data_IF_279682925466
#
_entry.id   IF_279682925466
#
_cell.length_a   1.000
_cell.length_b   1.000
_cell.length_c   1.000
_cell.angle_alpha   90.00
_cell.angle_beta   90.00
_cell.angle_gamma   90.00
#
_symmetry.space_group_name_H-M   'P 1'
#
loop_
_entity.id
_entity.type
_entity.pdbx_description
1 polymer ?
#
# COMPACT_ATOMS: atom_id res chain seq x y z
N UNK A 1 -10.80 19.20 19.87
CA UNK A 1 -11.03 18.03 19.51
C UNK A 1 -10.35 17.22 18.49
N UNK A 2 -9.55 17.99 17.32
CA UNK A 2 -9.45 17.46 15.77
C UNK A 2 -7.62 16.83 16.43
N UNK A 3 -7.33 16.94 16.99
CA UNK A 3 -5.92 16.75 17.45
C UNK A 3 -6.02 15.02 17.34
N UNK A 4 -6.64 14.38 18.21
CA UNK A 4 -6.80 12.99 18.74
C UNK A 4 -7.22 12.20 16.94
N UNK A 5 -7.97 12.82 16.88
CA UNK A 5 -8.49 12.22 15.72
C UNK A 5 -7.48 11.87 13.98
N UNK A 6 -6.67 13.11 13.72
CA UNK A 6 -5.19 12.75 13.21
C UNK A 6 -4.71 11.91 13.52
N UNK A 7 -4.44 11.71 14.85
CA UNK A 7 -3.45 10.78 15.39
C UNK A 7 -3.37 9.19 15.18
N UNK A 8 -4.74 8.98 15.15
CA UNK A 8 -5.61 7.54 15.34
C UNK A 8 -5.54 7.16 13.76
N UNK A 9 -5.78 7.82 12.54
CA UNK A 9 -5.41 7.69 11.12
C UNK A 9 -3.98 7.71 10.91
N UNK A 10 -3.47 8.25 11.39
CA UNK A 10 -1.94 8.28 10.91
C UNK A 10 -1.27 7.12 11.59
N UNK A 11 -1.73 6.69 12.90
CA UNK A 11 -1.28 6.03 13.44
C UNK A 11 -1.57 4.35 13.14
N UNK A 12 -2.92 4.43 12.25
CA UNK A 12 -3.35 3.30 11.42
C UNK A 12 -2.89 3.16 10.36
N UNK A 13 -2.22 4.33 9.40
CA UNK A 13 -1.47 4.29 8.37
C UNK A 13 0.08 4.12 8.72
N UNK A 14 0.90 3.60 9.83
CA UNK A 14 1.79 3.90 10.17
C UNK A 14 2.45 2.26 9.26
N UNK A 15 3.10 2.46 8.26
CA UNK A 15 4.12 1.13 7.98
C UNK A 15 4.09 -0.20 8.62
N UNK A 16 3.13 -0.94 7.38
CA UNK A 16 3.60 -1.98 7.46
C UNK A 16 4.96 -1.91 6.59
N UNK A 17 5.96 -1.74 7.59
CA UNK A 17 7.35 -1.62 6.70
C UNK A 17 7.93 -3.43 7.15
N UNK A 18 7.59 -4.43 5.80
CA UNK A 18 7.95 -5.59 5.94
C UNK A 18 9.37 -5.65 5.96
N UNK A 19 10.03 -5.61 6.98
CA UNK A 19 11.20 -6.05 7.24
C UNK A 19 11.16 -7.71 7.30
N UNK A 20 11.08 -8.30 5.41
CA UNK A 20 11.21 -9.40 5.52
C UNK A 20 12.51 -9.41 4.52
N UNK A 21 13.55 -10.19 5.11
CA UNK A 21 14.90 -10.54 4.56
C UNK A 21 14.61 -11.28 2.82
N UNK A 22 14.58 -10.25 1.99
CA UNK A 22 14.53 -10.23 0.63
C UNK A 22 15.57 -11.48 0.23
N UNK A 23 14.84 -12.59 -0.02
CA UNK A 23 15.74 -13.96 -0.70
C UNK A 23 16.10 -13.40 -1.78
N UNK A 24 17.65 -13.50 -2.27
CA UNK A 24 18.04 -13.11 -3.37
C UNK A 24 17.68 -14.16 -4.67
N UNK A 25 17.25 -14.08 -5.34
CA UNK A 25 16.62 -15.12 -6.39
C UNK A 25 15.03 -15.66 -6.77
N UNK A 26 14.52 -14.41 -6.77
CA UNK A 26 12.90 -14.52 -7.46
C UNK A 26 13.01 -14.11 -9.09
N UNK A 27 12.43 -14.82 -9.65
CA UNK A 27 12.68 -14.03 -11.36
C UNK A 27 10.82 -13.10 -11.28
N UNK A 28 10.91 -12.87 -10.03
CA UNK A 28 9.32 -11.94 -10.14
C UNK A 28 9.35 -10.69 -10.15
N UNK A 29 8.45 -10.08 -11.45
CA UNK A 29 8.45 -8.70 -11.43
C UNK A 29 8.17 -8.04 -9.87
N UNK A 30 8.75 -6.68 -10.01
CA UNK A 30 9.31 -6.30 -8.80
C UNK A 30 7.66 -5.78 -8.45
N UNK A 31 7.60 -5.30 -7.03
CA UNK A 31 6.33 -5.25 -6.78
C UNK A 31 6.06 -4.10 -5.37
N UNK A 32 4.86 -3.59 -5.02
CA UNK A 32 4.95 -2.87 -3.51
C UNK A 32 3.87 -2.84 -3.13
N UNK A 33 3.18 -3.10 -1.61
CA UNK A 33 1.65 -3.01 -1.56
C UNK A 33 1.51 -1.71 -0.66
N UNK A 34 0.43 -1.82 -0.36
CA UNK A 34 -0.18 -0.67 0.65
C UNK A 34 -1.34 -1.19 1.06
N UNK A 35 -1.49 -0.04 2.43
CA UNK A 35 -2.98 -0.49 3.20
C UNK A 35 -3.13 1.16 3.56
N UNK A 36 -4.04 1.90 3.18
CA UNK A 36 -5.05 3.06 3.74
C UNK A 36 -5.82 2.65 4.72
N UNK A 37 -6.13 3.42 5.71
CA UNK A 37 -7.64 3.26 6.53
C UNK A 37 -7.90 4.87 6.19
N UNK A 38 -9.84 4.74 5.73
CA UNK A 38 -10.23 5.74 6.19
C UNK A 38 -11.60 5.66 6.80
N UNK A 39 -12.19 6.72 7.61
CA UNK A 39 -13.27 6.25 8.74
C UNK A 39 -14.31 6.52 7.46
N UNK A 40 -15.57 5.81 8.11
CA UNK A 40 -16.76 5.60 7.66
C UNK A 40 -17.37 6.31 8.41
N UNK A 41 -18.28 7.52 7.86
CA UNK A 41 -19.23 8.14 8.76
C UNK A 41 -19.93 7.34 9.87
N UNK A 42 -20.60 8.25 11.13
CA UNK A 42 -21.24 7.57 11.75
C UNK A 42 -22.31 6.66 10.92
N UNK A 43 -23.04 5.97 11.31
CA UNK A 43 -24.59 5.12 11.51
C UNK A 43 -23.85 4.70 9.70
N UNK A 44 -23.03 4.33 9.36
CA UNK A 44 -22.77 3.68 7.67
C UNK A 44 -21.82 2.30 7.93
N UNK A 45 -21.90 1.73 7.56
CA UNK A 45 -21.22 0.20 7.32
C UNK A 45 -21.05 -0.19 5.63
N UNK A 46 -19.68 -0.75 5.68
CA UNK A 46 -19.50 -0.71 4.37
C UNK A 46 -20.38 -2.15 3.58
N UNK A 47 -20.48 -2.15 2.82
CA UNK A 47 -21.48 -3.54 1.90
C UNK A 47 -19.76 -4.37 1.08
N UNK A 48 -19.85 -5.69 1.54
CA UNK A 48 -18.65 -6.54 1.50
C UNK A 48 -18.90 -6.98 -0.31
N UNK A 49 -19.93 -6.68 -0.97
CA UNK A 49 -20.19 -7.33 -2.34
C UNK A 49 -19.88 -7.28 -3.51
N UNK A 50 -18.94 -5.46 -3.77
CA UNK A 50 -18.63 -5.29 -4.98
C UNK A 50 -17.00 -5.12 -4.82
N UNK A 51 -16.46 -5.61 -6.34
CA UNK A 51 -15.11 -5.54 -6.52
C UNK A 51 -14.84 -4.00 -6.33
N UNK A 52 -14.02 -3.54 -5.13
CA UNK A 52 -13.57 -2.17 -5.37
C UNK A 52 -13.07 -1.75 -6.72
N UNK A 53 -13.28 -0.52 -7.45
CA UNK A 53 -12.83 0.16 -8.55
C UNK A 53 -12.24 1.74 -7.75
N UNK A 54 -10.57 1.61 -8.25
CA UNK A 54 -9.58 2.97 -8.01
C UNK A 54 -9.29 3.44 -9.19
N UNK A 55 -9.30 4.69 -9.30
CA UNK A 55 -8.84 5.60 -10.12
C UNK A 55 -7.76 6.01 -9.32
N UNK A 56 -6.08 5.70 -9.98
CA UNK A 56 -4.97 6.42 -9.12
C UNK A 56 -3.93 6.98 -10.39
N UNK A 57 -3.09 8.11 -9.79
CA UNK A 57 -1.89 8.64 -10.46
C UNK A 57 -0.95 8.15 -10.15
N UNK A 58 0.32 8.24 -11.41
CA UNK A 58 1.72 7.40 -10.97
C UNK A 58 2.71 8.52 -10.78
N UNK A 59 1.89 10.35 -11.88
CA UNK A 59 2.97 10.84 -11.83
C UNK A 59 3.58 11.65 -10.84
N UNK A 60 3.35 11.11 -9.91
CA UNK A 60 4.14 11.31 -8.12
C UNK A 60 4.66 10.39 -7.46
N UNK A 61 5.07 9.31 -8.08
CA UNK A 61 6.43 8.21 -7.96
C UNK A 61 7.66 8.55 -8.71
N UNK A 62 8.62 8.14 -8.20
CA UNK A 62 9.86 8.32 -8.89
C UNK A 62 10.77 6.99 -8.35
N UNK A 63 11.84 6.52 -9.39
CA UNK A 63 12.61 5.90 -9.29
C UNK A 63 14.19 6.09 -8.79
N UNK A 64 14.50 5.95 -7.60
CA UNK A 64 16.14 6.68 -7.28
C UNK A 64 17.33 5.36 -6.84
N UNK A 65 18.05 5.62 -7.42
CA UNK A 65 19.10 4.40 -6.99
C UNK A 65 20.34 4.80 -6.08
N UNK A 66 20.40 4.21 -5.02
CA UNK A 66 21.09 5.01 -4.11
C UNK A 66 22.05 3.65 -3.45
N UNK A 67 23.50 4.20 -2.54
CA UNK A 67 24.54 3.25 -2.14
C UNK A 67 23.93 2.82 -0.85
N UNK A 68 23.83 1.13 -0.05
CA UNK A 68 23.60 1.19 1.29
C UNK A 68 24.50 0.42 1.59
N UNK A 69 25.43 -0.04 2.81
CA UNK A 69 25.81 -1.64 3.54
C UNK A 69 24.54 -1.76 3.98
N UNK A 70 24.70 -3.36 3.83
CA UNK A 70 23.99 -4.48 4.51
C UNK A 70 24.86 -5.43 4.98
N UNK A 71 25.10 -5.92 6.50
CA UNK A 71 25.50 -6.82 6.87
C UNK A 71 25.24 -8.04 6.24
N UNK A 72 26.04 -9.02 5.89
CA UNK A 72 25.94 -10.93 5.83
C UNK A 72 25.96 -11.34 6.41
N UNK A 73 25.74 -12.18 6.92
CA UNK A 73 26.37 -13.64 7.44
C UNK A 73 26.89 -14.51 6.59
N UNK A 74 28.24 -14.82 7.06
CA UNK A 74 28.72 -15.86 6.29
C UNK A 74 28.70 -17.38 6.68
N UNK A 75 28.47 -17.90 6.36
CA UNK A 75 28.71 -19.60 6.51
C UNK A 75 29.48 -20.03 5.54
N UNK A 76 29.68 -21.07 6.56
CA UNK A 76 30.62 -21.93 6.68
C UNK A 76 30.12 -23.52 6.55
N UNK A 77 29.96 -24.67 6.31
CA UNK A 77 29.27 -25.85 6.40
C UNK A 77 27.77 -25.91 7.11
N UNK A 78 27.10 -25.00 7.50
CA UNK A 78 26.18 -24.17 8.30
C UNK A 78 26.49 -24.12 9.14
N UNK A 79 27.55 -23.18 9.75
CA UNK A 79 27.54 -22.15 10.83
C UNK A 79 28.22 -21.27 10.30
N UNK A 80 27.61 -20.10 11.19
CA UNK A 80 28.08 -19.01 10.86
C UNK A 80 29.32 -18.60 11.30
N UNK A 81 29.91 -18.46 10.37
CA UNK A 81 32.16 -17.98 10.78
C UNK A 81 32.40 -16.46 11.00
N UNK A 82 31.02 -15.99 10.52
CA UNK A 82 31.27 -14.19 10.91
C UNK A 82 30.29 -12.71 10.13
N UNK A 83 30.73 -12.29 10.36
CA UNK A 83 29.59 -11.01 9.62
C UNK A 83 30.39 -10.07 9.39
N UNK A 84 29.95 -9.58 7.91
CA UNK A 84 30.79 -8.69 6.79
C UNK A 84 30.12 -7.58 6.36
N UNK A 85 30.21 -6.09 6.47
CA UNK A 85 29.77 -5.07 6.17
C UNK A 85 29.71 -5.45 4.31
N UNK A 86 28.58 -5.65 3.40
CA UNK A 86 28.81 -5.13 1.51
C UNK A 86 28.11 -4.45 1.40
N UNK A 87 28.55 -3.38 0.82
CA UNK A 87 27.85 -2.31 0.14
C UNK A 87 26.97 -2.50 -1.48
N UNK A 88 26.06 -2.40 -0.77
CA UNK A 88 25.03 -2.49 -2.09
C UNK A 88 24.42 -1.30 -2.97
N UNK A 89 23.76 -1.63 -4.33
CA UNK A 89 23.20 -0.37 -4.33
C UNK A 89 21.42 -0.91 -4.46
N UNK A 90 21.13 -0.06 -4.11
CA UNK A 90 19.16 -0.05 -3.97
C UNK A 90 18.58 0.41 -4.86
N UNK A 91 17.98 0.35 -5.36
CA UNK A 91 16.83 0.55 -6.33
C UNK A 91 15.37 0.66 -5.67
N UNK A 92 14.91 2.05 -5.75
CA UNK A 92 13.64 2.48 -4.51
C UNK A 92 13.03 2.73 -5.60
N UNK A 93 11.93 2.54 -4.92
CA UNK A 93 10.45 3.17 -5.75
C UNK A 93 9.77 4.42 -4.31
N UNK A 94 9.36 5.77 -4.70
CA UNK A 94 9.70 6.52 -3.54
C UNK A 94 8.26 7.68 -3.92
N UNK A 95 7.97 7.74 -3.38
CA UNK A 95 6.53 9.30 -3.85
C UNK A 95 5.23 9.02 -3.04
N UNK A 96 4.38 9.49 -3.90
CA UNK A 96 3.04 9.29 -3.45
C UNK A 96 2.04 8.48 -4.75
N UNK A 97 0.76 7.98 -4.21
CA UNK A 97 0.10 7.61 -5.29
C UNK A 97 -1.37 8.49 -5.18
N UNK A 98 -2.12 9.66 -5.66
CA UNK A 98 -3.41 9.67 -5.22
C UNK A 98 -4.15 9.05 -6.12
N UNK A 99 -5.36 8.33 -4.86
CA UNK A 99 -6.21 7.82 -5.15
C UNK A 99 -7.52 8.84 -5.11
N UNK A 100 -8.41 7.95 -6.03
CA UNK A 100 -10.12 8.25 -5.73
C UNK A 100 -10.96 6.78 -6.13
N UNK A 101 -11.91 6.44 -5.08
CA UNK A 101 -12.46 5.51 -4.89
C UNK A 101 -13.97 5.58 -4.26
N UNK A 102 -14.99 4.58 -4.43
CA UNK A 102 -16.07 4.63 -4.24
C UNK A 102 -16.14 3.13 -3.36
N UNK A 103 -16.77 3.45 -2.34
CA UNK A 103 -17.01 2.85 -1.21
C UNK A 103 -18.37 1.96 -1.47
N UNK A 104 -19.16 1.23 -1.58
CA UNK A 104 -20.58 1.02 -1.35
C UNK A 104 -20.85 0.52 0.06
N UNK A 105 -21.66 0.89 1.03
CA UNK A 105 -21.97 1.84 2.55
C UNK A 105 -23.47 1.54 2.56
N UNK A 106 -24.08 0.73 3.33
CA UNK A 106 -25.64 1.15 3.72
C UNK A 106 -25.81 1.73 5.24
N UNK A 107 -27.16 2.32 5.55
CA UNK A 107 -27.17 2.56 7.02
C UNK A 107 -27.48 1.94 7.94
N UNK A 108 -26.89 1.72 9.08
CA UNK A 108 -27.37 0.93 10.43
C UNK A 108 -27.96 1.62 11.19
N UNK A 109 -28.75 3.08 10.56
CA UNK A 109 -29.58 3.63 11.61
C UNK A 109 -31.23 4.01 10.80
N UNK A 110 -32.00 3.26 11.21
CA UNK A 110 -33.71 3.54 10.70
C UNK A 110 -34.23 5.51 10.35
N UNK A 111 -33.45 6.19 10.52
CA UNK A 111 -34.05 7.31 10.48
C UNK A 111 -33.27 8.38 9.75
N UNK A 112 -32.64 7.64 8.37
CA UNK A 112 -32.30 8.41 6.80
C UNK A 112 -33.81 8.12 6.05
N UNK A 113 -33.87 9.45 5.88
CA UNK A 113 -35.23 9.56 4.54
C UNK A 113 -34.39 9.82 3.55
N UNK A 114 -34.35 8.59 2.37
CA UNK A 114 -34.04 8.77 1.19
C UNK A 114 -35.14 9.21 0.28
N UNK A 115 -35.49 10.54 -0.05
CA UNK A 115 -36.49 10.42 -1.04
C UNK A 115 -36.70 9.70 -2.31
N UNK A 116 -36.19 8.91 -2.95
CA UNK A 116 -35.32 7.71 -3.89
C UNK A 116 -34.24 6.98 -3.58
N UNK A 117 -34.40 5.88 -3.32
CA UNK A 117 -33.09 4.40 -3.34
C UNK A 117 -33.67 3.46 -3.55
N UNK A 118 -33.98 3.03 -5.11
CA UNK A 118 -33.47 2.17 -5.51
C UNK A 118 -31.69 1.75 -5.67
N UNK A 119 -31.22 2.70 -6.12
CA UNK A 119 -29.90 2.71 -6.19
C UNK A 119 -28.68 2.51 -4.90
N UNK A 120 -27.41 1.91 -5.14
CA UNK A 120 -26.91 1.88 -4.10
C UNK A 120 -26.41 2.94 -3.64
N UNK A 121 -25.66 3.43 -2.10
CA UNK A 121 -24.84 4.45 -1.59
C UNK A 121 -23.64 4.38 -1.76
N UNK A 122 -22.72 5.34 -2.43
CA UNK A 122 -21.61 5.14 -2.48
C UNK A 122 -20.99 6.36 -1.43
N UNK A 123 -19.76 5.88 -0.71
CA UNK A 123 -19.20 6.73 0.25
C UNK A 123 -17.64 7.25 -1.01
N UNK A 124 -17.57 8.31 -1.82
CA UNK A 124 -16.35 8.69 -2.63
C UNK A 124 -15.19 9.07 -1.39
N UNK A 125 -14.21 8.22 -1.55
CA UNK A 125 -12.87 8.57 -0.80
C UNK A 125 -11.50 9.09 -1.64
N UNK A 126 -10.94 10.24 -1.43
CA UNK A 126 -9.95 10.97 -1.92
C UNK A 126 -8.55 10.81 -0.94
N UNK A 127 -7.62 10.03 -1.75
CA UNK A 127 -6.59 10.21 -0.10
C UNK A 127 -5.52 9.69 -1.20
N UNK A 128 -4.26 9.83 -1.01
CA UNK A 128 -2.95 9.75 -0.65
C UNK A 128 -1.97 8.52 -0.10
N UNK A 129 -1.56 7.46 -0.95
CA UNK A 129 -0.78 6.58 -0.72
C UNK A 129 0.50 7.02 -0.88
N UNK A 130 1.68 7.01 0.28
CA UNK A 130 3.12 6.96 0.59
C UNK A 130 3.69 6.07 0.14
N UNK A 131 5.11 5.95 -0.20
CA UNK A 131 5.37 4.68 -0.56
C UNK A 131 7.11 5.48 -0.56
N UNK A 132 7.81 4.74 0.17
CA UNK A 132 8.93 4.59 -0.01
C UNK A 132 9.71 3.17 0.20
N UNK A 133 9.58 2.09 -0.81
CA UNK A 133 10.04 1.10 -0.69
C UNK A 133 11.27 0.60 -1.77
N UNK A 134 12.11 -0.45 -1.10
CA UNK A 134 13.36 -0.68 -1.65
C UNK A 134 12.74 -1.97 -2.79
N UNK A 135 12.86 -1.97 -3.75
CA UNK A 135 12.31 -3.00 -5.25
C UNK A 135 13.48 -4.16 -5.40
N UNK A 136 14.87 -3.44 -4.98
CA UNK A 136 16.02 -4.40 -5.66
C UNK A 136 17.10 -4.12 -5.00
N UNK A 137 18.08 -4.98 -4.56
CA UNK A 137 19.83 -5.12 -4.54
C UNK A 137 20.24 -5.36 -5.32
N UNK A 138 21.58 -4.49 -5.90
CA UNK A 138 22.31 -5.28 -6.30
C UNK A 138 23.67 -5.00 -5.74
N UNK A 139 24.78 -5.54 -6.21
CA UNK A 139 26.72 -5.11 -6.23
C UNK A 139 26.52 -4.78 -7.54
N UNK A 140 25.59 -5.16 -8.42
CA UNK A 140 26.33 -4.92 -10.03
C UNK A 140 25.25 -3.22 -10.31
N UNK A 141 25.40 -3.45 -11.78
CA UNK A 141 24.49 -1.64 -12.29
C UNK A 141 23.03 -2.51 -11.59
N UNK A 142 21.96 -0.85 -11.70
CA UNK A 142 20.64 -1.50 -11.60
C UNK A 142 19.90 -1.27 -12.62
N UNK A 143 18.84 -2.03 -12.81
CA UNK A 143 18.16 -1.52 -14.32
C UNK A 143 17.72 -0.03 -14.05
N UNK A 144 17.05 0.29 -15.45
CA UNK A 144 15.77 1.80 -15.42
C UNK A 144 14.92 1.24 -15.26
N UNK A 145 13.71 1.76 -14.78
CA UNK A 145 12.34 1.33 -14.48
C UNK A 145 11.12 2.97 -15.19
N UNK A 146 11.01 3.14 -15.96
CA UNK A 146 9.91 4.05 -16.06
C UNK A 146 8.69 3.69 -15.07
N UNK A 147 7.92 4.62 -14.70
CA UNK A 147 6.58 4.39 -14.09
C UNK A 147 5.43 5.18 -14.94
N UNK A 148 4.76 4.23 -15.52
CA UNK A 148 3.47 4.41 -16.40
C UNK A 148 2.19 3.44 -16.54
N UNK A 149 1.35 3.64 -17.23
CA UNK A 149 0.17 3.09 -17.20
C UNK A 149 0.02 1.91 -17.63
N UNK A 150 1.03 1.39 -18.48
CA UNK A 150 1.38 0.47 -19.52
C UNK A 150 2.50 -0.57 -18.80
N UNK A 151 3.28 -0.44 -17.79
CA UNK A 151 4.44 -0.98 -17.09
C UNK A 151 4.01 -0.94 -15.50
N UNK A 152 3.21 -0.44 -15.16
CA UNK A 152 2.44 -0.72 -13.40
C UNK A 152 1.20 -1.35 -13.25
N UNK A 153 0.77 -2.62 -12.99
CA UNK A 153 -0.63 -3.03 -12.69
C UNK A 153 -1.55 -2.63 -11.57
N UNK A 154 -1.79 -2.50 -11.30
CA UNK A 154 -2.70 -2.72 -9.83
C UNK A 154 -3.37 -4.59 -9.57
N UNK A 155 -3.10 -5.00 -8.54
CA UNK A 155 -3.72 -6.18 -7.97
C UNK A 155 -3.92 -6.05 -6.78
N UNK A 156 -4.82 -7.61 -6.66
CA UNK A 156 -5.37 -7.72 -5.28
C UNK A 156 -6.19 -6.75 -4.63
N UNK A 157 -7.00 -5.66 -5.09
CA UNK A 157 -7.42 -4.63 -4.13
C UNK A 157 -8.60 -4.86 -3.49
N UNK A 158 -8.76 -4.74 -2.08
CA UNK A 158 -9.44 -5.21 -1.31
C UNK A 158 -9.88 -3.61 -0.51
N UNK A 159 -11.32 -4.18 0.19
CA UNK A 159 -11.90 -3.25 0.79
C UNK A 159 -12.22 -3.79 1.94
N UNK A 160 -11.99 -3.53 3.76
CA UNK A 160 -12.56 -4.62 4.80
C UNK A 160 -13.03 -3.63 5.94
N UNK A 161 -14.02 -3.85 6.84
CA UNK A 161 -14.58 -3.43 7.51
C UNK A 161 -13.43 -3.61 8.58
N UNK A 162 -13.09 -2.52 9.52
CA UNK A 162 -12.34 -2.74 10.24
C UNK A 162 -13.55 -1.57 11.85
N UNK A 163 -13.30 -2.31 13.06
CA UNK A 163 -14.10 -1.42 13.87
C UNK A 163 -12.95 -1.54 15.34
N UNK A 164 -13.24 -0.02 15.69
CA UNK A 164 -12.27 0.26 16.72
C UNK A 164 -12.98 0.97 17.44
N UNK A 165 -13.04 0.95 18.76
CA UNK A 165 -14.19 1.61 19.42
C UNK A 165 -15.22 2.24 19.41
N UNK A 166 -16.29 1.00 18.65
CA UNK A 166 -17.17 1.50 18.10
C UNK A 166 -17.55 2.60 16.49
N UNK A 167 -15.91 2.96 16.25
CA UNK A 167 -16.03 3.58 14.91
C UNK A 167 -15.93 2.44 14.03
N UNK A 168 -16.21 3.02 12.59
CA UNK A 168 -16.22 1.86 12.00
C UNK A 168 -15.42 2.81 10.65
N UNK A 169 -14.18 1.94 10.23
CA UNK A 169 -13.18 2.33 9.40
C UNK A 169 -13.34 0.99 8.14
N UNK A 170 -12.96 1.90 6.89
CA UNK A 170 -12.89 0.51 5.83
C UNK A 170 -11.12 1.02 5.77
N UNK A 171 -10.41 -0.56 5.52
CA UNK A 171 -8.84 -0.86 5.02
C UNK A 171 -9.08 -0.71 3.86
N UNK A 172 -8.07 -0.17 3.09
CA UNK A 172 -8.27 -0.58 1.54
C UNK A 172 -6.80 -1.17 1.36
N UNK A 173 -6.75 -2.26 0.77
CA UNK A 173 -4.95 -2.52 0.43
C UNK A 173 -5.35 -2.95 -1.16
N UNK A 174 -3.84 -3.23 -1.49
CA UNK A 174 -3.48 -3.62 -2.52
C UNK A 174 -2.27 -4.08 -3.06
N UNK A 175 -1.79 -4.32 -4.09
CA UNK A 175 -0.49 -4.56 -4.53
C UNK A 175 -0.22 -4.18 -5.95
N UNK A 176 0.69 -2.81 -6.09
CA UNK A 176 1.40 -2.51 -7.63
C UNK A 176 2.34 -3.45 -7.80
N UNK A 177 2.15 -4.16 -9.24
CA UNK A 177 2.94 -4.79 -9.86
C UNK A 177 3.95 -3.82 -10.85
N UNK A 178 5.19 -4.04 -11.12
CA UNK A 178 6.05 -3.45 -11.94
C UNK A 178 6.45 -4.62 -13.13
N UNK A 179 5.78 -4.23 -14.30
CA UNK A 179 5.73 -5.46 -15.45
C UNK A 179 6.63 -5.38 -16.78
N UNK A 180 8.24 -5.38 -15.68
CA UNK A 180 9.50 -5.56 -16.32
C UNK A 180 10.11 -6.81 -16.41
N UNK A 181 9.54 -7.40 -17.18
CA UNK A 181 10.29 -9.01 -17.94
C UNK A 181 12.22 -8.52 -18.02
#
# INVERSE_FOLDING_TARGET
MESAHSNLTKNMNQEICSTEGTKIGSNQNPSFSFSTVVRIPPDFKIVSTSTPQMVYRLDKLCMSKETCEKIIQVEEQGETIGCMPVKLRALKICGYIPIFLNIEVQTTAGHYSFDHLSDPLFLSVNDMITINEVLKYSVADLPHYVIDDQHVKLQNLHVTSLEVENDYFARITGRFQLLYG
#
